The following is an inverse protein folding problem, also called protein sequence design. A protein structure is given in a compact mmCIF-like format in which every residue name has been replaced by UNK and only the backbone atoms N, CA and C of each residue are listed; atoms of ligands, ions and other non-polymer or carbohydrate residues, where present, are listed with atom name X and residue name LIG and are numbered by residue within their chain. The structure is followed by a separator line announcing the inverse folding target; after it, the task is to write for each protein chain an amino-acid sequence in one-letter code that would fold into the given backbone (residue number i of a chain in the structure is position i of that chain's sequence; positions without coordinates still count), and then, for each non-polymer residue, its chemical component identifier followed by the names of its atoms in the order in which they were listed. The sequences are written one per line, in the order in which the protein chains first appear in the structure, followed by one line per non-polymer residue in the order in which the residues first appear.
data_IF_587192854588
#
_entry.id   IF_587192854588
#
_cell.length_a   1.000
_cell.length_b   1.000
_cell.length_c   1.000
_cell.angle_alpha   90.00
_cell.angle_beta   90.00
_cell.angle_gamma   90.00
#
_symmetry.space_group_name_H-M   'P 1'
#
loop_
_entity.id
_entity.type
_entity.pdbx_description
1 polymer ?
#
# COMPACT_ATOMS: atom_id res chain seq x y z
N UNK A 1 22.19 -1.66 19.89
CA UNK A 1 20.56 -1.98 19.69
C UNK A 1 19.93 -1.41 18.72
N UNK A 2 20.79 -0.92 17.77
CA UNK A 2 20.26 -0.29 16.40
C UNK A 2 19.18 -0.84 15.54
N UNK A 3 19.33 -2.33 15.21
CA UNK A 3 18.35 -3.20 14.78
C UNK A 3 16.80 -2.78 14.69
N UNK A 4 15.97 -3.06 16.22
CA UNK A 4 14.74 -2.63 16.36
C UNK A 4 13.91 -1.39 15.73
N UNK A 5 14.62 -0.28 15.88
CA UNK A 5 14.28 1.43 15.33
C UNK A 5 13.61 1.12 14.17
N UNK A 6 14.78 0.34 13.13
CA UNK A 6 14.67 0.60 11.91
C UNK A 6 13.41 -0.20 11.32
N UNK A 7 13.26 -1.59 12.01
CA UNK A 7 11.39 -2.55 11.84
C UNK A 7 10.91 -1.66 12.35
N UNK A 8 10.55 -0.61 13.18
CA UNK A 8 9.57 0.28 13.93
C UNK A 8 9.22 1.31 13.02
N UNK A 9 10.29 1.60 12.74
CA UNK A 9 9.57 2.85 11.23
C UNK A 9 9.47 2.79 10.41
N UNK A 10 9.76 1.20 9.36
CA UNK A 10 9.61 0.97 8.50
C UNK A 10 7.87 0.33 8.50
N UNK A 11 8.23 -0.24 10.01
CA UNK A 11 6.68 -1.21 9.98
C UNK A 11 5.36 0.61 10.37
N UNK A 12 5.85 1.34 11.14
CA UNK A 12 4.74 2.44 11.20
C UNK A 12 4.16 3.46 9.79
N UNK A 13 5.44 3.09 9.32
CA UNK A 13 4.94 3.83 7.94
C UNK A 13 4.48 3.39 6.72
N UNK A 14 4.46 1.89 6.54
CA UNK A 14 4.29 1.06 5.92
C UNK A 14 2.82 0.70 6.25
N UNK A 15 2.55 0.80 7.41
CA UNK A 15 1.35 0.62 7.84
C UNK A 15 0.27 1.63 7.40
N UNK A 16 0.93 2.73 8.55
CA UNK A 16 0.12 3.98 7.22
C UNK A 16 0.00 4.05 6.10
N UNK A 17 0.54 3.87 5.00
CA UNK A 17 0.83 4.41 3.66
C UNK A 17 -0.45 3.01 3.53
N UNK A 18 0.22 2.05 3.59
CA UNK A 18 -0.84 0.82 3.24
C UNK A 18 -2.40 0.85 3.86
N UNK A 19 -2.89 1.68 4.93
CA UNK A 19 -4.29 2.10 5.20
C UNK A 19 -4.53 2.90 4.21
N UNK A 20 -3.85 3.93 4.13
CA UNK A 20 -4.32 5.07 3.71
C UNK A 20 -4.62 5.10 1.87
N UNK A 21 -4.06 3.99 1.36
CA UNK A 21 -4.16 2.99 0.12
C UNK A 21 -4.92 2.59 -0.04
N UNK A 22 -5.32 1.74 0.85
CA UNK A 22 -6.68 0.87 0.93
C UNK A 22 -8.23 2.15 1.23
N UNK A 23 -8.39 2.90 1.08
CA UNK A 23 -9.57 3.72 1.42
C UNK A 23 -10.24 4.33 -0.26
N UNK A 24 -11.28 3.49 -0.38
CA UNK A 24 -11.37 4.18 -1.64
C UNK A 24 -12.45 5.38 -1.45
N UNK A 25 -12.23 6.53 -1.89
CA UNK A 25 -12.41 7.85 -2.07
C UNK A 25 -11.38 8.84 -1.58
N UNK A 26 -10.07 8.32 -0.66
CA UNK A 26 -8.42 8.85 -0.76
C UNK A 26 -7.91 8.43 -1.54
N UNK A 27 -7.91 7.49 -2.81
CA UNK A 27 -7.45 7.26 -3.66
C UNK A 27 -7.58 8.32 -4.77
N UNK A 28 -8.83 8.78 -4.75
CA UNK A 28 -8.76 10.33 -5.46
C UNK A 28 -7.51 11.03 -5.37
N UNK A 29 -6.63 11.53 -4.24
CA UNK A 29 -5.46 12.02 -4.60
C UNK A 29 -4.32 11.37 -4.89
N UNK A 30 -4.78 10.85 -5.89
CA UNK A 30 -3.62 9.35 -6.02
C UNK A 30 -3.71 9.32 -7.70
N UNK A 31 -3.38 10.26 -8.50
CA UNK A 31 -3.41 10.43 -10.22
C UNK A 31 -1.82 9.89 -9.98
N UNK A 32 -1.06 9.60 -9.21
CA UNK A 32 0.43 8.68 -9.10
C UNK A 32 -0.16 7.53 -8.34
N UNK A 33 0.17 6.40 -8.59
CA UNK A 33 -0.02 5.24 -7.10
C UNK A 33 1.32 5.08 -6.74
N UNK A 34 2.18 5.75 -7.16
CA UNK A 34 3.77 5.79 -6.20
C UNK A 34 3.92 7.05 -5.11
N UNK A 35 2.66 8.37 -5.42
CA UNK A 35 2.58 9.05 -4.40
C UNK A 35 3.13 8.81 -3.02
N UNK A 36 2.47 7.97 -2.19
CA UNK A 36 2.25 7.92 -0.65
C UNK A 36 2.97 6.36 -0.30
N UNK A 37 3.29 5.76 -1.35
CA UNK A 37 4.67 5.37 -1.47
C UNK A 37 6.19 6.03 -1.23
N UNK A 38 5.94 6.89 -2.07
CA UNK A 38 7.20 7.77 -1.81
C UNK A 38 7.23 8.59 -0.23
N UNK A 39 6.11 8.83 -0.03
CA UNK A 39 5.96 9.95 1.06
C UNK A 39 5.85 8.72 2.34
N UNK A 40 5.91 7.61 2.57
CA UNK A 40 6.31 6.55 2.95
C UNK A 40 7.64 6.04 3.34
N UNK A 41 8.19 6.20 2.18
CA UNK A 41 9.41 5.77 2.83
C UNK A 41 10.37 6.76 2.79
N UNK A 42 10.18 8.14 2.84
CA UNK A 42 10.56 9.46 3.07
C UNK A 42 10.29 9.36 4.52
N UNK A 43 9.11 9.48 5.20
CA UNK A 43 8.66 9.58 6.68
C UNK A 43 9.68 8.41 6.91
N UNK A 44 9.68 6.88 6.90
CA UNK A 44 10.34 5.56 7.26
C UNK A 44 11.78 6.18 7.65
N UNK A 45 12.42 6.88 6.51
CA UNK A 45 14.17 7.56 6.40
C UNK A 45 13.95 9.03 7.76
N UNK A 46 12.98 9.23 7.26
CA UNK A 46 13.22 10.74 8.54
C UNK A 46 13.12 10.27 9.42
N UNK A 47 11.73 9.48 10.26
CA UNK A 47 12.02 8.54 11.27
C UNK A 47 12.97 8.15 11.75
N UNK A 48 13.85 7.46 10.97
CA UNK A 48 15.37 6.28 11.47
C UNK A 48 16.25 7.61 11.57
N UNK A 49 16.19 8.05 10.74
CA UNK A 49 17.39 9.56 10.98
C UNK A 49 17.24 10.14 12.30
N UNK A 50 15.43 10.48 12.84
CA UNK A 50 15.34 11.52 14.26
C UNK A 50 16.12 10.62 15.43
N UNK A 51 15.82 9.10 15.33
CA UNK A 51 15.88 8.23 16.29
C UNK A 51 17.44 7.71 16.34
N UNK A 52 17.95 8.16 15.16
CA UNK A 52 19.62 7.78 15.92
C UNK A 52 20.47 9.11 14.81
N UNK A 53 20.39 9.98 16.27
CA UNK A 53 20.52 12.14 15.57
C UNK A 53 22.04 11.78 14.91
N UNK A 54 22.73 10.60 15.59
CA UNK A 54 24.42 10.75 15.17
C UNK A 54 25.05 9.43 14.37
N UNK A 55 24.14 9.08 13.76
CA UNK A 55 24.57 7.50 12.70
C UNK A 55 24.74 7.93 11.03
N UNK A 56 25.39 8.10 10.41
CA UNK A 56 25.63 8.03 8.91
C UNK A 56 24.92 6.87 8.72
N UNK A 57 24.38 7.27 7.69
CA UNK A 57 22.99 6.40 6.79
C UNK A 57 23.50 6.05 5.58
N UNK A 58 23.97 4.86 5.07
CA UNK A 58 24.67 4.08 4.64
C UNK A 58 23.09 3.75 2.77
N UNK A 59 23.59 3.74 1.82
CA UNK A 59 22.71 4.12 0.79
C UNK A 59 21.90 2.49 1.20
N UNK A 60 22.60 1.34 1.14
CA UNK A 60 22.13 0.19 1.62
C UNK A 60 21.17 -0.01 2.70
N UNK A 61 21.62 0.82 3.58
CA UNK A 61 20.45 1.09 4.93
C UNK A 61 18.87 1.83 4.26
N UNK A 62 19.57 2.28 3.43
CA UNK A 62 18.13 3.22 2.86
C UNK A 62 17.45 2.76 1.83
N UNK A 63 18.25 1.27 1.21
CA UNK A 63 17.40 0.86 0.32
C UNK A 63 16.68 -0.34 1.02
N UNK A 64 17.24 -0.98 1.92
CA UNK A 64 16.50 -1.73 3.11
C UNK A 64 15.47 -1.80 3.88
N UNK A 65 15.10 0.18 4.24
CA UNK A 65 14.51 0.56 4.68
C UNK A 65 12.84 0.94 3.79
N UNK A 66 13.37 1.03 2.19
CA UNK A 66 12.49 1.37 1.47
C UNK A 66 11.53 0.25 1.04
N UNK A 67 12.55 -0.74 0.87
CA UNK A 67 12.07 -2.64 0.45
C UNK A 67 11.41 -2.85 1.86
N UNK A 68 11.62 -2.73 3.01
CA UNK A 68 10.35 -2.52 4.20
C UNK A 68 9.28 -2.47 4.26
N UNK A 69 9.36 -1.14 3.81
CA UNK A 69 7.77 0.19 3.83
C UNK A 69 6.98 -0.71 3.02
N UNK A 70 7.73 -0.85 1.86
CA UNK A 70 7.18 -1.14 0.10
C UNK A 70 6.38 -2.60 0.70
N UNK A 71 6.89 -3.93 1.14
CA UNK A 71 6.71 -5.04 1.52
C UNK A 71 5.63 -4.72 3.05
N UNK A 72 5.46 -4.10 3.82
CA UNK A 72 4.59 -3.93 4.97
C UNK A 72 2.95 -3.22 4.17
N UNK A 73 3.65 -2.32 3.59
CA UNK A 73 2.28 -1.67 3.04
C UNK A 73 1.95 -2.34 1.73
N UNK A 74 2.27 -3.36 1.31
CA UNK A 74 1.25 -4.07 0.43
C UNK A 74 0.98 -5.30 0.94
N UNK A 75 1.29 -5.99 2.44
CA UNK A 75 0.52 -6.45 2.98
C UNK A 75 -0.85 -5.96 4.01
N UNK A 76 -0.09 -4.65 4.54
CA UNK A 76 -1.71 -4.13 4.95
C UNK A 76 -2.57 -3.39 3.59
N UNK A 77 -2.27 -2.67 2.92
CA UNK A 77 -2.78 -2.79 1.68
C UNK A 77 -4.01 -4.03 1.09
N UNK A 78 -3.31 -5.16 1.37
CA UNK A 78 -4.19 -6.38 1.07
C UNK A 78 -4.93 -6.88 1.78
N UNK A 79 -4.73 -6.84 3.29
CA UNK A 79 -5.74 -7.12 4.41
C UNK A 79 -6.82 -5.84 4.48
N UNK A 80 -6.27 -4.56 4.52
CA UNK A 80 -7.43 -4.09 4.85
C UNK A 80 -8.26 -3.89 3.15
N UNK A 81 -7.65 -3.82 2.25
CA UNK A 81 -8.54 -3.31 1.08
C UNK A 81 -9.20 -4.95 0.78
N UNK A 82 -8.75 -6.15 1.12
CA UNK A 82 -9.53 -7.30 1.31
C UNK A 82 -11.04 -7.47 1.70
N UNK A 83 -10.70 -6.74 3.18
CA UNK A 83 -11.47 -6.88 4.31
C UNK A 83 -12.70 -5.22 4.05
N UNK A 84 -12.20 -4.27 3.16
CA UNK A 84 -12.73 -3.67 2.78
C UNK A 84 -13.85 -3.92 1.73
N UNK A 85 -13.48 -4.51 0.55
CA UNK A 85 -13.83 -5.07 -0.67
C UNK A 85 -15.45 -6.29 -0.14
N UNK A 86 -14.90 -7.05 0.95
CA UNK A 86 -16.10 -7.93 1.46
C UNK A 86 -17.17 -7.53 2.44
N UNK A 87 -16.55 -6.14 3.00
CA UNK A 87 -17.74 -5.64 3.40
C UNK A 87 -18.39 -4.61 2.92
N UNK A 88 -17.63 -3.98 1.61
CA UNK A 88 -18.71 -3.23 0.78
C UNK A 88 -19.87 -4.81 -0.04
N UNK A 89 -19.54 -5.47 -0.60
CA UNK A 89 -20.15 -6.87 -1.00
C UNK A 89 -21.65 -7.27 0.64
N UNK A 90 -21.17 -6.96 1.45
CA UNK A 90 -22.32 -7.80 2.54
C UNK A 90 -22.88 -6.32 3.02
N UNK A 91 -22.54 -5.05 2.58
CA UNK A 91 -23.41 -3.89 2.45
C UNK A 91 -24.19 -3.75 1.17
N UNK A 92 -24.02 -4.54 0.37
CA UNK A 92 -24.81 -4.42 -1.30
C UNK A 92 -26.42 -4.83 -0.93
N UNK A 93 -26.79 -5.84 -0.04
CA UNK A 93 -28.00 -7.01 0.17
C UNK A 93 -28.68 -5.32 0.83
N UNK A 94 -28.24 -4.16 2.01
CA UNK A 94 -29.06 -3.14 2.43
C UNK A 94 -29.34 -2.22 1.38
N UNK A 95 -29.10 -2.15 -0.06
CA UNK A 95 -29.26 -1.59 -1.24
C UNK A 95 -30.78 -2.34 -1.88
N UNK A 96 -30.86 -3.24 -1.26
CA UNK A 96 -31.90 -4.27 -2.02
C UNK A 96 -33.27 -3.86 -2.39
N UNK A 97 -34.00 -2.50 -1.85
CA UNK A 97 -34.88 -1.89 -2.29
C UNK A 97 -34.65 -1.21 -3.68
N UNK A 98 -33.24 -1.26 -4.07
CA UNK A 98 -33.39 -0.86 -5.50
C UNK A 98 -33.04 -1.17 -6.54
N UNK A 99 -32.41 -3.00 -6.12
CA UNK A 99 -32.41 -3.97 -6.46
C UNK A 99 -33.75 -5.13 -6.62
N UNK A 100 -34.60 -4.73 -5.92
CA UNK A 100 -35.77 -5.55 -5.83
C UNK A 100 -37.06 -5.01 -6.91
N UNK A 101 -36.72 -4.02 -8.02
CA UNK A 101 -37.28 -3.32 -8.93
C UNK A 101 -37.11 -4.81 -10.05
N UNK A 102 -38.47 -5.53 -10.59
CA UNK A 102 -38.22 -6.42 -11.13
C UNK A 102 -37.69 -6.34 -12.70
N UNK A 103 -37.81 -5.56 -13.20
CA UNK A 103 -36.93 -5.00 -14.26
C UNK A 103 -35.54 -5.01 -14.13
N UNK A 104 -35.02 -5.02 -12.82
CA UNK A 104 -33.49 -5.32 -12.56
C UNK A 104 -33.18 -6.68 -11.84
N UNK A 105 -34.18 -7.48 -11.36
CA UNK A 105 -33.99 -8.71 -11.06
C UNK A 105 -33.92 -9.83 -12.22
N UNK A 106 -34.70 -9.68 -13.59
CA UNK A 106 -34.76 -10.34 -14.36
C UNK A 106 -33.03 -10.58 -15.53
N UNK A 107 -32.37 -9.30 -15.57
CA UNK A 107 -31.49 -9.30 -15.92
C UNK A 107 -29.82 -9.47 -14.88
N UNK A 108 -30.75 -9.30 -13.71
CA UNK A 108 -29.38 -9.95 -12.93
C UNK A 108 -29.43 -11.63 -12.54
N UNK A 109 -30.53 -12.03 -12.70
CA UNK A 109 -30.56 -13.45 -12.63
C UNK A 109 -30.42 -14.04 -14.06
N UNK A 110 -30.11 -13.73 -14.88
CA UNK A 110 -30.00 -14.15 -16.41
C UNK A 110 -28.31 -14.06 -16.04
N UNK A 111 -27.81 -12.97 -15.30
CA UNK A 111 -26.17 -12.77 -14.75
C UNK A 111 -26.03 -13.96 -13.81
N UNK A 112 -26.60 -14.85 -12.84
CA UNK A 112 -26.56 -15.15 -11.54
C UNK A 112 -25.55 -16.27 -11.73
N UNK A 113 -25.83 -17.21 -12.53
CA UNK A 113 -24.55 -18.11 -12.86
C UNK A 113 -23.89 -17.67 -13.77
N UNK A 114 -23.31 -16.16 -13.86
CA UNK A 114 -22.46 -15.57 -14.39
C UNK A 114 -21.92 -15.08 -13.20
N UNK A 115 -22.08 -14.40 -11.87
CA UNK A 115 -22.26 -13.98 -10.86
C UNK A 115 -21.60 -14.48 -9.80
N UNK A 116 -21.27 -15.90 -9.78
CA UNK A 116 -20.65 -16.05 -9.10
C UNK A 116 -19.19 -16.91 -9.67
N UNK A 117 -19.20 -16.99 -10.88
CA UNK A 117 -17.71 -16.75 -11.66
C UNK A 117 -17.21 -15.27 -12.30
N UNK A 118 -17.93 -14.44 -11.96
CA UNK A 118 -17.68 -12.69 -11.70
C UNK A 118 -17.10 -12.69 -10.79
N UNK A 119 -17.61 -12.82 -9.32
CA UNK A 119 -17.33 -12.81 -8.26
C UNK A 119 -15.11 -13.32 -7.58
N UNK A 120 -15.82 -14.64 -8.04
CA UNK A 120 -14.28 -15.13 -8.32
C UNK A 120 -13.04 -14.47 -9.13
N UNK A 121 -13.49 -14.36 -10.54
CA UNK A 121 -12.95 -13.81 -11.23
C UNK A 121 -12.49 -12.61 -10.79
N UNK A 122 -12.99 -11.54 -9.94
CA UNK A 122 -12.94 -10.13 -9.64
C UNK A 122 -11.94 -10.19 -7.84
N UNK A 123 -12.35 -11.61 -7.63
CA UNK A 123 -11.52 -11.85 -6.58
C UNK A 123 -10.00 -12.06 -7.23
N UNK A 124 -9.72 -13.24 -8.23
CA UNK A 124 -8.37 -13.64 -8.75
C UNK A 124 -7.55 -12.72 -9.29
N UNK A 125 -8.80 -11.70 -10.00
CA UNK A 125 -8.18 -10.40 -10.36
C UNK A 125 -7.98 -9.37 -9.49
N UNK A 126 -8.06 -9.14 -8.40
CA UNK A 126 -7.63 -8.01 -7.12
C UNK A 126 -6.03 -8.55 -6.94
N UNK A 127 -6.11 -10.09 -6.60
CA UNK A 127 -5.09 -10.57 -5.49
C UNK A 127 -4.26 -10.61 -6.68
N UNK A 128 -3.86 -10.56 -8.31
CA UNK A 128 -2.97 -10.66 -9.38
C UNK A 128 -2.60 -9.19 -9.48
N UNK A 129 -3.96 -8.31 -9.29
CA UNK A 129 -3.32 -6.77 -9.30
C UNK A 129 -2.41 -6.54 -8.03
N UNK A 130 -2.99 -7.29 -7.01
CA UNK A 130 -2.34 -6.39 -6.10
C UNK A 130 -0.86 -7.26 -5.97
N UNK A 131 -0.75 -8.30 -6.21
CA UNK A 131 0.78 -8.81 -6.59
C UNK A 131 1.86 -8.00 -7.59
N UNK A 132 1.25 -7.73 -8.66
CA UNK A 132 1.89 -6.76 -9.67
C UNK A 132 1.94 -5.51 -9.31
N UNK A 133 1.25 -4.79 -8.21
CA UNK A 133 1.27 -3.87 -8.05
C UNK A 133 2.24 -3.78 -6.65
N UNK A 134 2.48 -4.80 -5.89
CA UNK A 134 3.70 -5.15 -4.73
C UNK A 134 5.05 -5.34 -5.44
N UNK A 135 4.78 -6.45 -6.56
CA UNK A 135 6.23 -6.19 -7.18
C UNK A 135 6.71 -5.21 -7.43
N UNK A 136 6.33 -3.93 -8.58
CA UNK A 136 6.43 -3.17 -8.73
C UNK A 136 6.78 -1.89 -7.25
N UNK A 137 6.22 -1.90 -6.84
CA UNK A 137 6.23 -0.90 -5.51
C UNK A 137 7.62 -1.68 -4.82
N UNK A 138 7.73 -2.93 -4.50
CA UNK A 138 8.97 -3.73 -4.28
C UNK A 138 10.35 -3.20 -5.03
N UNK A 139 9.82 -2.68 -6.32
CA UNK A 139 11.27 -2.23 -7.40
C UNK A 139 11.11 -0.97 -7.47
N UNK A 140 10.71 -0.38 -6.72
CA UNK A 140 10.58 1.23 -6.87
C UNK A 140 11.15 2.09 -5.61
N UNK A 141 10.52 0.67 -4.28
CA UNK A 141 10.65 1.70 -3.53
C UNK A 141 12.12 1.63 -2.90
N UNK A 142 12.94 1.03 -3.08
CA UNK A 142 14.49 1.16 -2.91
C UNK A 142 15.33 1.97 -3.47
N UNK A 143 14.53 2.31 -4.81
CA UNK A 143 15.46 3.29 -5.36
C UNK A 143 15.03 4.88 -5.22
N UNK A 144 13.31 4.97 -4.82
CA UNK A 144 12.92 6.18 -3.88
C UNK A 144 14.00 6.33 -2.65
N UNK A 145 14.09 5.44 -1.78
CA UNK A 145 14.46 5.20 -0.74
C UNK A 145 16.37 6.20 -0.69
N UNK A 146 16.74 5.26 -1.39
CA UNK A 146 18.44 6.24 -1.99
C UNK A 146 18.17 7.52 -2.57
N UNK A 147 17.22 7.77 -3.79
CA UNK A 147 16.70 9.06 -4.03
C UNK A 147 16.55 10.28 -2.92
N UNK A 148 15.32 9.41 -1.97
CA UNK A 148 15.41 10.48 -0.70
C UNK A 148 16.72 10.96 0.15
N UNK A 149 17.16 10.12 0.24
CA UNK A 149 18.34 9.96 1.29
C UNK A 149 19.46 10.94 0.70
N UNK A 150 19.51 11.05 -0.93
CA UNK A 150 20.24 11.86 -1.40
C UNK A 150 19.76 13.19 -1.87
N UNK A 151 18.64 13.54 -1.84
CA UNK A 151 17.90 14.66 -2.22
C UNK A 151 17.33 15.51 -1.15
N UNK A 152 16.91 14.93 -0.29
CA UNK A 152 16.24 15.80 1.16
C UNK A 152 17.30 15.65 2.42
N UNK A 153 18.05 14.93 2.26
CA UNK A 153 19.28 14.85 3.18
C UNK A 153 20.56 14.53 2.60
N UNK A 154 21.23 15.61 2.18
CA UNK A 154 22.50 15.13 1.31
C UNK A 154 23.65 15.26 2.93
N UNK A 155 23.54 16.08 3.94
CA UNK A 155 24.38 16.29 4.90
C UNK A 155 24.55 14.94 5.66
N UNK A 156 23.76 14.04 5.55
CA UNK A 156 23.92 12.93 6.34
C UNK A 156 24.43 11.40 5.68
N UNK A 157 24.82 11.95 4.61
CA UNK A 157 26.27 11.15 3.63
C UNK A 157 27.62 11.30 3.92
N UNK A 158 27.65 12.25 4.29
CA UNK A 158 29.14 13.02 4.15
C UNK A 158 29.92 12.46 5.30
N UNK A 159 29.58 11.41 6.44
CA UNK A 159 30.22 10.60 7.31
C UNK A 159 30.33 9.04 7.58
N UNK A 160 29.57 8.70 5.77
CA UNK A 160 29.74 7.22 5.82
C UNK A 160 30.71 6.64 5.32
N UNK A 161 31.69 7.66 4.61
CA UNK A 161 33.04 6.88 3.62
C UNK A 161 34.37 6.03 4.80
#
# INVERSE_FOLDING_TARGET
MSGRSHLIASGLMGILVGTLAAIPGLNVSFYCCCLPLVVGVAGAIFMTLKTNDNAPMSNNRAMAIGLLTAIVATVVYFIVGTGLQLLTIALIPQYQEIFTRPEFQEKLMENIGITGGVFFFTIISQVVWTIVFGIIFCAIAPIVGVATLNFVFPKRLEGAE
#
